data_IF_104919234468
#
_entry.id   IF_104919234468
#
_cell.length_a   1.000
_cell.length_b   1.000
_cell.length_c   1.000
_cell.angle_alpha   90.00
_cell.angle_beta   90.00
_cell.angle_gamma   90.00
#
_symmetry.space_group_name_H-M   'P 1'
#
loop_
_entity.id
_entity.type
_entity.pdbx_description
1 polymer ?
#
# COMPACT_ATOMS: atom_id res chain seq x y z
N UNK A 1 -25.46 45.32 -18.50
CA UNK A 1 -26.83 45.00 -17.56
C UNK A 1 -26.45 43.56 -17.05
N UNK A 2 -26.88 43.35 -15.59
CA UNK A 2 -26.00 42.34 -15.09
C UNK A 2 -27.40 41.28 -14.53
N UNK A 3 -26.69 39.80 -14.48
CA UNK A 3 -26.90 39.24 -13.04
C UNK A 3 -26.10 38.84 -12.41
N UNK A 4 -25.76 39.43 -10.87
CA UNK A 4 -25.35 38.74 -9.83
C UNK A 4 -26.64 37.16 -9.15
N UNK A 5 -25.81 36.19 -8.87
CA UNK A 5 -26.68 35.06 -8.65
C UNK A 5 -25.51 34.01 -8.00
N UNK A 6 -25.75 34.29 -6.76
CA UNK A 6 -25.68 33.45 -5.58
C UNK A 6 -23.82 32.60 -5.51
N UNK A 7 -22.95 32.73 -4.66
CA UNK A 7 -22.21 31.97 -3.55
C UNK A 7 -22.53 30.55 -3.22
N UNK A 8 -22.16 29.60 -3.72
CA UNK A 8 -22.47 28.17 -3.04
C UNK A 8 -21.09 28.01 -2.09
N UNK A 9 -21.34 28.07 -1.13
CA UNK A 9 -19.78 28.45 -0.48
C UNK A 9 -20.41 26.80 0.16
N UNK A 10 -19.52 25.68 -0.86
CA UNK A 10 -19.38 24.64 0.02
C UNK A 10 -18.14 24.28 0.57
N UNK A 11 -18.19 24.33 1.91
CA UNK A 11 -17.43 24.31 3.27
C UNK A 11 -16.63 22.85 3.45
N UNK A 12 -16.38 22.16 2.50
CA UNK A 12 -15.86 21.22 2.60
C UNK A 12 -13.89 21.70 2.40
N UNK A 13 -13.08 21.68 2.77
CA UNK A 13 -11.77 21.58 2.86
C UNK A 13 -11.24 20.85 1.31
N UNK A 14 -10.68 21.38 0.10
CA UNK A 14 -10.39 20.60 -0.77
C UNK A 14 -8.94 20.38 -0.47
N UNK A 15 -8.67 19.09 -0.19
CA UNK A 15 -7.45 18.52 0.50
C UNK A 15 -6.48 18.77 -0.91
N UNK A 16 -5.67 20.02 -0.47
CA UNK A 16 -4.85 20.44 -1.86
C UNK A 16 -3.48 19.29 -1.38
N UNK A 17 -3.26 18.46 -2.53
CA UNK A 17 -2.43 17.75 -2.74
C UNK A 17 -0.85 18.81 -2.94
N UNK A 18 0.33 18.84 -2.33
CA UNK A 18 1.33 19.34 -2.78
C UNK A 18 1.35 21.38 -1.99
N UNK A 19 2.54 21.47 -2.33
CA UNK A 19 2.41 22.82 -1.62
C UNK A 19 2.09 24.30 -2.32
N UNK A 20 2.34 24.03 -3.98
CA UNK A 20 1.76 25.19 -4.86
C UNK A 20 0.27 24.88 -5.32
N UNK A 21 -0.22 25.81 -6.00
CA UNK A 21 -1.59 25.74 -6.66
C UNK A 21 -1.23 24.76 -7.68
N UNK A 22 -2.35 24.14 -8.19
CA UNK A 22 -2.14 23.42 -9.64
C UNK A 22 -2.08 24.07 -10.83
N UNK A 23 -1.15 24.07 -11.77
CA UNK A 23 -0.62 24.26 -13.30
C UNK A 23 -2.17 24.23 -14.08
N UNK A 24 -3.43 23.25 -13.76
CA UNK A 24 -4.21 23.20 -14.67
C UNK A 24 -5.42 22.50 -13.79
N UNK A 25 -6.54 22.75 -13.79
CA UNK A 25 -7.87 22.37 -13.29
C UNK A 25 -8.73 21.34 -14.67
N UNK A 26 -8.14 21.45 -15.68
CA UNK A 26 -9.01 20.40 -16.72
C UNK A 26 -8.78 19.04 -16.65
N UNK A 27 -9.71 18.72 -16.90
CA UNK A 27 -10.58 16.89 -17.11
C UNK A 27 -9.47 16.28 -18.34
N UNK A 28 -9.34 15.49 -18.74
CA UNK A 28 -8.81 14.67 -19.78
C UNK A 28 -9.94 14.94 -21.20
N UNK A 29 -9.48 15.17 -22.44
CA UNK A 29 -10.49 15.07 -23.39
C UNK A 29 -10.54 13.70 -23.80
N UNK A 30 -11.64 13.57 -24.80
CA UNK A 30 -11.96 12.34 -25.44
C UNK A 30 -10.70 11.61 -26.24
N UNK A 31 -9.69 12.77 -26.70
CA UNK A 31 -8.73 11.78 -27.78
C UNK A 31 -7.29 11.54 -26.17
N UNK A 32 -7.04 12.37 -25.36
CA UNK A 32 -6.68 11.66 -24.02
C UNK A 32 -6.72 10.40 -23.52
N UNK A 33 -8.22 9.96 -23.38
CA UNK A 33 -8.73 8.53 -22.85
C UNK A 33 -8.23 7.70 -24.22
N UNK A 34 -8.76 8.24 -24.68
CA UNK A 34 -8.22 7.01 -26.22
C UNK A 34 -6.95 6.89 -26.01
N UNK A 35 -5.77 7.69 -26.26
CA UNK A 35 -4.15 7.72 -25.93
C UNK A 35 -3.66 6.96 -24.25
N UNK A 36 -4.75 6.89 -23.38
CA UNK A 36 -4.60 6.23 -22.03
C UNK A 36 -4.99 4.51 -22.19
N UNK A 37 -6.23 4.77 -22.73
CA UNK A 37 -6.34 3.13 -23.32
C UNK A 37 -5.53 2.43 -24.44
N UNK A 38 -4.53 2.99 -25.68
CA UNK A 38 -3.52 2.56 -26.47
C UNK A 38 -2.35 2.57 -25.68
N UNK A 39 -2.33 2.93 -24.42
CA UNK A 39 -1.20 2.76 -23.62
C UNK A 39 -1.13 1.82 -22.95
N UNK A 40 -2.09 1.66 -22.05
CA UNK A 40 -2.58 0.45 -21.47
C UNK A 40 -2.51 -1.16 -21.93
N UNK A 41 -3.31 -0.85 -22.93
CA UNK A 41 -2.77 -2.30 -24.28
C UNK A 41 -1.34 -2.18 -24.47
N UNK A 42 -0.67 -1.47 -24.73
CA UNK A 42 0.94 -1.56 -25.27
C UNK A 42 1.29 -2.05 -23.50
N UNK A 43 1.10 -2.22 -22.70
CA UNK A 43 2.15 -2.31 -21.42
C UNK A 43 1.25 -3.71 -21.17
N UNK A 44 0.25 -4.12 -21.05
CA UNK A 44 -0.73 -5.40 -21.16
C UNK A 44 0.28 -6.37 -22.17
N UNK A 45 0.24 -5.35 -23.17
CA UNK A 45 1.01 -6.73 -24.21
C UNK A 45 2.64 -6.89 -24.30
N UNK A 46 3.17 -6.10 -23.66
CA UNK A 46 4.58 -6.22 -23.48
C UNK A 46 5.09 -7.05 -21.94
N UNK A 47 4.07 -7.37 -21.50
CA UNK A 47 4.26 -8.25 -19.70
C UNK A 47 4.41 -7.74 -18.66
N UNK A 48 4.10 -6.61 -18.58
CA UNK A 48 4.38 -5.34 -17.58
C UNK A 48 3.25 -5.50 -16.33
N UNK A 49 2.33 -6.12 -16.54
CA UNK A 49 1.46 -6.43 -14.99
C UNK A 49 1.49 -7.85 -14.97
N UNK A 50 1.54 -8.13 -13.45
CA UNK A 50 1.55 -9.16 -12.59
C UNK A 50 0.22 -10.58 -13.25
N UNK A 51 0.60 -11.59 -13.46
CA UNK A 51 -0.35 -12.60 -13.54
C UNK A 51 -1.52 -12.86 -12.21
N UNK A 52 -2.42 -13.48 -12.42
CA UNK A 52 -3.34 -13.78 -11.15
C UNK A 52 -3.09 -15.11 -10.56
N UNK A 53 -2.11 -15.77 -11.08
CA UNK A 53 -1.08 -16.85 -10.22
C UNK A 53 -0.21 -16.49 -9.04
N UNK A 54 0.77 -15.20 -9.69
CA UNK A 54 1.77 -14.69 -9.30
C UNK A 54 1.16 -14.07 -7.77
N UNK A 55 0.07 -13.31 -8.00
CA UNK A 55 -0.89 -12.18 -7.25
C UNK A 55 -1.64 -13.60 -6.08
N UNK A 56 -1.80 -14.24 -6.31
CA UNK A 56 -2.20 -15.16 -4.81
C UNK A 56 -0.90 -16.08 -4.52
N UNK A 57 -0.13 -16.21 -5.36
CA UNK A 57 1.66 -16.98 -4.56
C UNK A 57 1.99 -15.95 -3.91
N UNK A 58 1.61 -14.59 -3.51
CA UNK A 58 2.22 -13.17 -3.47
C UNK A 58 1.67 -13.38 -1.82
N UNK A 59 -0.05 -13.61 -2.31
CA UNK A 59 -0.83 -13.13 -0.79
C UNK A 59 -0.48 -14.26 -0.18
N UNK A 60 -0.65 -15.72 -0.89
CA UNK A 60 -0.08 -16.31 0.44
C UNK A 60 1.09 -16.47 0.98
N UNK A 61 2.01 -16.55 0.15
CA UNK A 61 3.48 -15.76 0.76
C UNK A 61 3.27 -14.96 2.37
N UNK A 62 2.93 -14.08 1.65
CA UNK A 62 2.57 -12.55 3.62
C UNK A 62 1.32 -13.38 3.96
N UNK A 63 0.71 -14.21 3.89
CA UNK A 63 -0.20 -14.47 5.03
C UNK A 63 0.75 -15.75 6.24
N UNK A 64 1.42 -16.72 5.35
CA UNK A 64 2.21 -17.32 6.15
C UNK A 64 3.41 -16.33 6.69
N UNK A 65 4.07 -15.42 6.11
CA UNK A 65 4.86 -14.73 6.99
C UNK A 65 4.25 -13.69 8.04
N UNK A 66 2.84 -13.50 8.23
CA UNK A 66 2.05 -12.53 9.18
C UNK A 66 2.39 -13.79 10.26
N UNK A 67 1.58 -15.03 9.98
CA UNK A 67 1.86 -16.09 10.99
C UNK A 67 3.45 -16.96 11.91
N UNK A 68 4.07 -16.29 10.98
CA UNK A 68 5.49 -16.81 11.21
C UNK A 68 5.90 -15.63 12.47
N UNK A 69 6.09 -14.09 11.47
CA UNK A 69 6.22 -13.23 13.10
C UNK A 69 5.50 -13.38 14.46
N UNK A 70 4.02 -13.29 14.14
CA UNK A 70 3.66 -13.52 15.15
C UNK A 70 3.66 -14.73 16.12
N UNK A 71 4.16 -15.86 15.67
CA UNK A 71 4.42 -16.63 16.47
C UNK A 71 5.99 -16.38 17.04
N UNK A 72 6.96 -15.77 16.08
CA UNK A 72 8.15 -15.54 16.24
C UNK A 72 8.26 -14.41 17.96
N UNK A 73 7.17 -13.54 17.57
CA UNK A 73 7.16 -12.62 18.86
C UNK A 73 6.81 -13.21 20.31
N UNK A 74 5.83 -14.04 20.28
CA UNK A 74 5.47 -15.26 21.62
C UNK A 74 6.33 -15.90 21.68
N UNK A 75 7.06 -16.43 20.89
CA UNK A 75 8.51 -17.02 21.42
C UNK A 75 9.54 -16.64 22.07
N UNK A 76 9.83 -14.87 21.24
CA UNK A 76 10.83 -13.93 22.17
C UNK A 76 10.24 -13.28 23.56
N UNK A 77 8.65 -12.96 23.71
CA UNK A 77 7.89 -13.19 24.89
C UNK A 77 8.51 -13.87 25.82
N UNK A 78 8.49 -15.04 25.81
CA UNK A 78 7.84 -15.84 26.77
C UNK A 78 9.66 -16.47 27.04
N UNK A 79 10.55 -16.07 26.28
CA UNK A 79 12.18 -16.34 26.71
C UNK A 79 12.78 -15.51 27.41
N UNK A 80 12.03 -13.99 27.49
CA UNK A 80 12.33 -12.86 27.99
C UNK A 80 11.44 -12.98 29.37
N UNK A 81 10.86 -14.02 29.88
CA UNK A 81 10.09 -14.23 31.03
C UNK A 81 8.84 -13.38 30.93
N UNK A 82 7.81 -12.93 30.16
CA UNK A 82 6.89 -12.19 30.28
C UNK A 82 5.38 -13.71 30.70
N UNK A 83 4.72 -13.20 31.20
CA UNK A 83 3.58 -14.10 31.99
C UNK A 83 2.88 -14.56 30.73
N UNK A 84 1.96 -15.59 30.98
CA UNK A 84 0.96 -16.08 29.87
C UNK A 84 0.63 -14.98 29.33
N UNK A 85 -0.36 -13.88 30.17
CA UNK A 85 -1.21 -12.99 29.50
C UNK A 85 -0.50 -12.06 28.67
N UNK A 86 0.33 -11.83 29.04
CA UNK A 86 1.12 -10.05 28.05
C UNK A 86 1.68 -11.81 26.66
N UNK A 87 2.04 -12.83 27.10
CA UNK A 87 2.58 -13.57 25.73
C UNK A 87 1.69 -13.68 24.90
N UNK A 88 -0.19 -14.06 25.43
CA UNK A 88 -0.95 -14.03 24.16
C UNK A 88 -0.99 -12.56 23.90
N UNK A 89 -1.01 -11.74 24.39
CA UNK A 89 -1.06 -9.91 24.08
C UNK A 89 -0.14 -10.05 22.46
N UNK A 90 1.20 -10.74 23.18
CA UNK A 90 2.18 -10.18 22.27
C UNK A 90 2.30 -10.23 20.76
N UNK A 91 2.22 -9.47 20.01
CA UNK A 91 1.65 -8.86 18.21
C UNK A 91 2.96 -8.45 17.72
N UNK A 92 3.08 -9.17 16.31
CA UNK A 92 3.88 -8.29 15.62
C UNK A 92 3.14 -8.23 14.09
N UNK A 93 3.15 -7.31 13.49
CA UNK A 93 2.84 -7.01 12.32
C UNK A 93 3.44 -6.99 10.69
N UNK A 94 3.59 -7.42 10.16
CA UNK A 94 4.21 -6.85 8.59
C UNK A 94 3.42 -6.25 7.92
N UNK A 95 3.99 -4.97 7.27
CA UNK A 95 3.81 -3.80 6.43
C UNK A 95 4.42 -4.23 5.08
N UNK A 96 4.04 -3.80 3.93
CA UNK A 96 4.45 -4.01 2.87
C UNK A 96 4.48 -2.41 2.48
N UNK A 97 5.80 -2.47 1.74
CA UNK A 97 6.03 -0.69 0.99
C UNK A 97 6.51 -1.06 -0.11
N UNK A 98 7.10 0.27 -0.83
CA UNK A 98 7.72 -0.41 -2.15
C UNK A 98 6.83 -0.36 -3.72
N UNK A 99 7.22 -1.02 -4.65
CA UNK A 99 6.87 -1.03 -5.60
C UNK A 99 5.66 -2.24 -5.32
N UNK A 100 5.77 -3.39 -4.91
CA UNK A 100 4.10 -4.55 -4.28
C UNK A 100 2.90 -3.46 -3.88
N UNK A 101 3.51 -2.53 -2.90
CA UNK A 101 2.39 -2.10 -1.97
C UNK A 101 1.71 -1.04 -2.66
N UNK A 102 2.43 -0.04 -3.67
CA UNK A 102 2.11 0.95 -4.59
C UNK A 102 1.04 0.19 -6.22
N UNK A 103 0.74 -1.01 -6.15
CA UNK A 103 0.51 -1.61 -7.24
C UNK A 103 0.54 -1.62 -8.27
N UNK A 104 2.46 -1.09 -8.43
CA UNK A 104 2.99 -0.83 -9.85
C UNK A 104 4.02 -1.94 -10.14
N UNK A 105 4.31 -3.10 -9.14
CA UNK A 105 5.31 -4.11 -9.61
C UNK A 105 5.13 -4.69 -10.44
N UNK A 106 6.20 -5.82 -10.94
CA UNK A 106 6.11 -6.74 -12.27
C UNK A 106 5.78 -7.55 -12.38
N UNK A 107 5.91 -8.61 -13.08
CA UNK A 107 6.52 -10.19 -12.96
C UNK A 107 7.73 -9.85 -12.52
N UNK A 108 8.00 -11.38 -11.35
CA UNK A 108 9.00 -11.31 -11.00
C UNK A 108 10.17 -10.40 -10.17
N UNK A 109 9.15 -9.48 -9.75
CA UNK A 109 9.50 -7.90 -8.52
C UNK A 109 9.43 -8.87 -7.40
N UNK A 110 10.34 -8.36 -6.68
CA UNK A 110 10.22 -8.79 -5.35
C UNK A 110 9.10 -8.07 -4.25
N UNK A 111 9.03 -8.62 -3.09
CA UNK A 111 8.28 -7.66 -1.93
C UNK A 111 8.72 -7.42 -0.71
N UNK A 112 9.08 -5.82 -0.77
CA UNK A 112 9.38 -5.07 0.24
C UNK A 112 8.48 -5.48 1.35
N UNK A 113 9.35 -6.02 2.89
CA UNK A 113 8.48 -5.92 4.08
C UNK A 113 9.01 -5.15 4.56
N UNK A 114 8.20 -4.49 6.18
CA UNK A 114 8.55 -4.19 7.19
C UNK A 114 8.36 -4.97 8.13
N UNK A 115 8.73 -5.54 9.11
CA UNK A 115 8.40 -6.24 10.24
C UNK A 115 8.51 -5.32 11.93
N UNK A 116 7.02 -5.48 12.07
CA UNK A 116 7.17 -3.97 13.64
C UNK A 116 6.74 -5.17 14.54
N UNK A 117 7.21 -4.99 15.41
CA UNK A 117 7.05 -5.94 17.02
C UNK A 117 7.62 -4.92 17.63
N UNK A 118 7.32 -5.91 19.64
CA UNK A 118 7.46 -4.62 20.57
C UNK A 118 8.87 -4.32 20.82
N UNK A 119 8.89 -3.41 21.86
CA UNK A 119 10.38 -2.81 21.79
C UNK A 119 11.70 -4.23 22.47
N UNK A 120 10.99 -4.87 23.18
CA UNK A 120 11.93 -6.36 23.60
C UNK A 120 12.59 -6.75 22.46
N UNK A 121 11.74 -6.82 21.29
CA UNK A 121 12.16 -7.80 20.21
C UNK A 121 13.34 -7.12 19.37
N UNK A 122 14.64 -7.41 19.56
CA UNK A 122 15.92 -6.99 19.11
C UNK A 122 16.42 -7.62 17.69
N UNK A 123 16.90 -6.73 16.86
CA UNK A 123 17.31 -7.28 15.93
C UNK A 123 18.27 -8.16 15.85
N UNK A 124 19.47 -7.74 17.10
CA UNK A 124 20.51 -8.79 17.25
C UNK A 124 20.07 -9.53 18.17
N UNK A 125 19.50 -11.18 17.29
CA UNK A 125 19.29 -12.09 18.76
C UNK A 125 20.79 -12.75 18.93
#
# INVERSE_FOLDING_TARGET
MGSHGFSNHNNGQQQRLGITEPISLGGPTEYDVIKTRELEKHLKDAGLYENQQEAVSREEVLGRLDQIVKIWVKTISRAKGLNEELVQEANAKILTFGSYRLGVHGPGADIDILCVGPRYASRDV
#
